data_IF_129636470805
#
_entry.id   IF_129636470805
#
_cell.length_a   1.000
_cell.length_b   1.000
_cell.length_c   1.000
_cell.angle_alpha   90.00
_cell.angle_beta   90.00
_cell.angle_gamma   90.00
#
_symmetry.space_group_name_H-M   'P 1'
#
loop_
_entity.id
_entity.type
_entity.pdbx_description
1 polymer ?
#
# COMPACT_ATOMS: atom_id res chain seq x y z
N UNK A 1 1.24 1.85 -26.59
CA UNK A 1 -1.02 1.62 -26.14
C UNK A 1 -0.40 1.92 -25.02
N UNK A 2 -2.07 2.48 -24.17
CA UNK A 2 -1.90 3.09 -22.82
C UNK A 2 -1.90 1.08 -22.19
N UNK A 3 -1.49 1.03 -21.31
CA UNK A 3 -1.95 -0.31 -20.26
C UNK A 3 -3.10 0.03 -19.66
N UNK A 4 -3.87 -0.95 -20.78
CA UNK A 4 -5.53 -1.36 -20.16
C UNK A 4 -5.95 -1.93 -18.97
N UNK A 5 -4.86 -2.74 -18.36
CA UNK A 5 -4.73 -3.87 -16.87
C UNK A 5 -4.67 -2.64 -16.17
N UNK A 6 -3.41 -1.68 -16.39
CA UNK A 6 -3.07 -0.45 -14.90
C UNK A 6 -3.96 0.65 -15.65
N UNK A 7 -4.81 1.14 -15.82
CA UNK A 7 -5.61 1.97 -15.81
C UNK A 7 -6.13 2.27 -14.11
N UNK A 8 -5.45 3.05 -13.73
CA UNK A 8 -5.88 4.30 -12.54
C UNK A 8 -7.28 4.87 -12.61
N UNK A 9 -8.71 4.48 -12.33
CA UNK A 9 -9.78 5.05 -12.84
C UNK A 9 -10.34 5.51 -11.68
N UNK A 10 -9.75 5.28 -10.25
CA UNK A 10 -10.34 5.66 -9.17
C UNK A 10 -9.57 5.31 -7.77
N UNK A 11 -9.92 6.42 -7.26
CA UNK A 11 -9.34 6.66 -5.71
C UNK A 11 -9.95 6.28 -4.71
N UNK A 12 -9.76 5.30 -3.52
CA UNK A 12 -10.47 4.89 -2.41
C UNK A 12 -9.65 5.78 -0.97
N UNK A 13 -10.80 5.96 -0.26
CA UNK A 13 -10.62 6.78 0.79
C UNK A 13 -10.80 5.52 2.00
N UNK A 14 -9.58 5.01 3.08
CA UNK A 14 -9.39 4.16 3.75
C UNK A 14 -8.99 4.36 5.01
N UNK A 15 -9.46 3.36 5.98
CA UNK A 15 -8.43 3.67 7.67
C UNK A 15 -7.29 2.21 7.55
N UNK A 16 -6.23 2.54 7.36
CA UNK A 16 -5.17 1.21 7.51
C UNK A 16 -5.28 0.82 8.79
N UNK A 17 -5.28 -0.11 9.32
CA UNK A 17 -4.98 -0.21 10.68
C UNK A 17 -3.98 -1.44 10.93
N UNK A 18 -2.56 -1.32 11.42
CA UNK A 18 -1.55 -2.33 11.80
C UNK A 18 -0.90 -1.91 13.52
N UNK A 19 -0.82 -3.31 13.82
CA UNK A 19 -0.24 -3.55 15.07
C UNK A 19 -0.04 -1.98 15.94
N UNK A 20 -1.29 -1.65 16.37
CA UNK A 20 -1.76 -0.70 17.07
C UNK A 20 -1.56 0.89 16.31
N UNK A 21 -1.55 0.70 15.15
CA UNK A 21 -1.00 1.98 14.47
C UNK A 21 -2.31 2.14 13.12
N UNK A 22 -2.79 3.30 13.35
CA UNK A 22 -4.18 3.47 12.06
C UNK A 22 -3.77 4.78 11.66
N UNK A 23 -4.03 5.08 10.29
CA UNK A 23 -4.07 5.73 9.78
C UNK A 23 -4.72 5.60 8.18
N UNK A 24 -5.48 7.07 8.24
CA UNK A 24 -5.98 7.01 6.66
C UNK A 24 -5.50 7.16 5.34
N UNK A 25 -5.29 6.33 4.61
CA UNK A 25 -5.02 6.27 3.57
C UNK A 25 -5.73 6.86 2.19
N UNK A 26 -5.12 7.67 1.55
CA UNK A 26 -5.72 7.28 -0.27
C UNK A 26 -4.94 5.89 -0.74
N UNK A 27 -5.61 5.42 -1.51
CA UNK A 27 -5.54 4.12 -2.83
C UNK A 27 -5.87 4.17 -3.60
N UNK A 28 -5.08 3.59 -4.69
CA UNK A 28 -5.40 4.19 -6.04
C UNK A 28 -5.84 2.55 -6.62
N UNK A 29 -7.25 2.68 -6.90
CA UNK A 29 -7.71 1.82 -7.55
C UNK A 29 -7.46 1.20 -8.96
N UNK A 30 -6.80 -0.20 -9.27
CA UNK A 30 -5.90 -0.85 -10.14
C UNK A 30 -6.20 -2.49 -10.36
N UNK A 31 -6.34 -2.97 -11.91
CA UNK A 31 -6.07 -4.44 -11.48
C UNK A 31 -4.77 -4.70 -10.74
N UNK A 32 -4.88 -6.03 -9.66
CA UNK A 32 -3.46 -6.01 -8.90
C UNK A 32 -3.62 -7.54 -9.00
N UNK A 33 -3.98 -8.33 -9.67
CA UNK A 33 -3.91 -9.74 -10.36
C UNK A 33 -4.36 -10.57 -8.53
N UNK A 34 -3.17 -10.96 -7.96
CA UNK A 34 -3.70 -11.89 -6.65
C UNK A 34 -3.46 -10.90 -5.10
N UNK A 35 -2.91 -9.83 -5.27
CA UNK A 35 -3.17 -8.66 -4.26
C UNK A 35 -4.15 -7.83 -4.02
N UNK A 36 -4.79 -7.96 -2.83
CA UNK A 36 -5.52 -7.40 -2.35
C UNK A 36 -5.39 -5.76 -2.42
N UNK A 37 -3.78 -5.30 -1.65
CA UNK A 37 -3.09 -3.78 -1.86
C UNK A 37 -2.19 -4.00 -2.03
N UNK A 38 -1.33 -3.11 -2.22
CA UNK A 38 0.25 -2.93 -2.24
C UNK A 38 0.60 -1.34 -2.24
N UNK A 39 1.46 -1.47 -1.13
CA UNK A 39 1.64 -0.05 -0.37
C UNK A 39 3.44 0.53 -1.19
N UNK A 40 2.66 1.39 -2.50
CA UNK A 40 4.03 2.08 -3.10
C UNK A 40 5.03 2.51 -1.86
N UNK A 41 6.26 3.05 -3.08
CA UNK A 41 7.53 3.67 -2.06
C UNK A 41 7.58 5.04 -1.86
N UNK A 42 5.89 5.79 -1.73
CA UNK A 42 6.05 6.86 -1.48
C UNK A 42 5.20 6.60 -0.29
N UNK A 43 4.47 5.54 0.13
CA UNK A 43 3.95 4.96 1.66
C UNK A 43 5.43 4.94 2.34
N UNK A 44 6.17 3.70 1.82
CA UNK A 44 7.68 3.54 2.73
C UNK A 44 8.22 4.44 2.72
N UNK A 45 8.93 5.45 1.98
CA UNK A 45 9.67 6.55 2.17
C UNK A 45 8.81 7.64 3.55
N UNK A 46 7.47 7.88 3.54
CA UNK A 46 7.03 8.85 4.60
C UNK A 46 7.22 8.08 6.01
N UNK A 47 6.97 6.89 6.15
CA UNK A 47 6.86 6.19 7.50
C UNK A 47 8.19 5.39 7.75
N UNK A 48 8.98 5.23 6.50
CA UNK A 48 10.56 4.52 6.70
C UNK A 48 10.20 3.37 7.93
N UNK A 49 9.41 2.22 7.60
CA UNK A 49 9.14 1.27 8.96
C UNK A 49 10.74 0.25 8.69
N UNK A 50 10.85 -0.04 9.51
CA UNK A 50 12.11 -1.52 9.83
C UNK A 50 11.44 -2.57 9.53
N UNK A 51 12.00 -3.07 7.57
CA UNK A 51 11.23 -4.44 7.34
C UNK A 51 12.20 -5.56 7.14
N UNK A 52 11.73 -6.80 7.87
CA UNK A 52 12.45 -8.15 7.88
C UNK A 52 12.00 -8.77 6.84
N UNK A 53 13.42 -8.58 5.47
CA UNK A 53 12.79 -9.30 4.49
C UNK A 53 12.35 -10.79 4.61
N UNK A 54 13.26 -11.67 5.97
CA UNK A 54 13.48 -12.80 5.71
C UNK A 54 12.48 -13.48 6.91
N UNK A 55 11.94 -12.64 7.68
CA UNK A 55 10.91 -12.96 8.64
C UNK A 55 9.36 -12.03 7.62
N UNK A 56 9.39 -11.35 7.33
CA UNK A 56 8.22 -10.48 6.31
C UNK A 56 7.41 -9.90 7.67
N UNK A 57 8.44 -9.50 8.51
CA UNK A 57 8.24 -8.55 9.57
C UNK A 57 7.98 -7.05 9.02
N UNK A 58 7.10 -5.90 9.30
CA UNK A 58 7.20 -4.32 9.21
C UNK A 58 6.98 -4.04 10.57
N UNK A 59 7.84 -3.26 10.90
CA UNK A 59 7.66 -2.56 12.18
C UNK A 59 7.64 -0.59 11.92
N UNK A 60 6.58 -0.26 12.57
CA UNK A 60 6.53 1.10 12.53
C UNK A 60 6.98 2.31 13.78
N UNK A 61 7.61 3.10 13.37
CA UNK A 61 8.44 3.92 14.61
C UNK A 61 7.77 5.25 14.59
#
# INVERSE_FOLDING_TARGET
SPNKAGSITKVADMIMTYKGHSEQILLVVTQLGKQDTILGMTWLKKHNPEIDFTTGSVKLT
#
